data_IF_428775982297
#
_entry.id   IF_428775982297
#
_cell.length_a   1.000
_cell.length_b   1.000
_cell.length_c   1.000
_cell.angle_alpha   90.00
_cell.angle_beta   90.00
_cell.angle_gamma   90.00
#
_symmetry.space_group_name_H-M   'P 1'
#
loop_
_entity.id
_entity.type
_entity.pdbx_description
1 polymer ?
#
# COMPACT_ATOMS: atom_id res chain seq x y z
N UNK A 1 -16.75 -27.04 7.93
CA UNK A 1 -15.99 -25.35 8.36
C UNK A 1 -15.74 -24.96 7.22
N UNK A 2 -15.82 -23.23 7.64
CA UNK A 2 -14.85 -22.38 6.81
C UNK A 2 -13.65 -22.33 7.50
N UNK A 3 -12.29 -21.99 6.85
CA UNK A 3 -11.20 -22.10 7.47
C UNK A 3 -10.00 -21.01 7.06
N UNK A 4 -9.54 -20.34 7.91
CA UNK A 4 -8.81 -19.38 7.13
C UNK A 4 -7.76 -20.42 6.28
N UNK A 5 -6.88 -19.64 4.96
CA UNK A 5 -5.69 -19.91 4.92
C UNK A 5 -4.55 -19.17 5.74
N UNK A 6 -3.72 -19.83 6.06
CA UNK A 6 -2.35 -19.72 6.34
C UNK A 6 -1.40 -18.73 4.94
N UNK A 7 -1.01 -17.76 4.92
CA UNK A 7 -0.07 -17.20 3.96
C UNK A 7 1.04 -17.88 3.49
N UNK A 8 1.45 -18.57 2.19
CA UNK A 8 2.49 -19.37 2.03
C UNK A 8 3.05 -18.28 1.03
N UNK A 9 4.09 -18.50 1.15
CA UNK A 9 4.92 -17.68 -0.59
C UNK A 9 4.41 -19.14 -1.92
N UNK A 10 4.29 -18.15 -2.75
CA UNK A 10 3.83 -18.93 -4.07
C UNK A 10 4.98 -19.11 -4.84
N UNK A 11 6.15 -18.89 -4.60
CA UNK A 11 7.19 -19.74 -4.44
C UNK A 11 8.28 -20.35 -4.03
N UNK A 12 9.68 -20.88 -4.11
CA UNK A 12 10.52 -21.39 -3.81
C UNK A 12 11.21 -20.28 -2.76
N UNK A 13 11.27 -19.29 -3.79
CA UNK A 13 12.51 -17.83 -3.44
C UNK A 13 11.14 -17.12 -3.03
N UNK A 14 10.40 -17.59 -2.32
CA UNK A 14 9.75 -16.55 -1.57
C UNK A 14 8.69 -15.75 -1.90
N UNK A 15 7.78 -14.80 -1.38
CA UNK A 15 6.87 -13.80 -1.38
C UNK A 15 7.01 -12.73 -3.16
N UNK A 16 6.25 -12.60 -3.74
CA UNK A 16 6.79 -11.88 -4.54
C UNK A 16 6.72 -10.58 -4.75
N UNK A 17 6.37 -10.30 -3.42
CA UNK A 17 6.42 -8.76 -2.44
C UNK A 17 6.35 -8.89 -1.16
N UNK A 18 7.51 -8.95 -0.51
CA UNK A 18 7.69 -8.76 0.86
C UNK A 18 6.69 -7.84 2.04
N UNK A 19 6.52 -6.64 1.24
CA UNK A 19 4.89 -5.99 1.74
C UNK A 19 3.62 -6.23 1.55
N UNK A 20 3.36 -7.09 0.72
CA UNK A 20 2.44 -7.79 0.54
C UNK A 20 2.25 -9.30 -0.16
N UNK A 21 1.55 -9.68 0.81
CA UNK A 21 1.98 -11.38 0.03
C UNK A 21 0.83 -11.81 -0.94
N UNK A 22 -0.15 -11.07 -1.34
CA UNK A 22 -0.68 -10.91 -2.45
C UNK A 22 -0.39 -10.38 -3.61
N UNK A 23 0.58 -9.37 -3.26
CA UNK A 23 1.07 -8.72 -4.80
C UNK A 23 2.17 -9.30 -5.60
N UNK A 24 1.10 -10.04 -6.88
CA UNK A 24 2.07 -10.90 -8.62
C UNK A 24 2.94 -10.40 -9.00
N UNK A 25 2.20 -8.76 -9.16
CA UNK A 25 3.40 -7.68 -10.29
C UNK A 25 2.43 -6.71 -9.52
N UNK A 26 4.29 -5.55 -10.33
CA UNK A 26 3.78 -4.11 -10.37
C UNK A 26 5.09 -3.41 -9.06
N UNK A 27 4.95 -2.55 -9.13
CA UNK A 27 5.90 -1.70 -8.47
C UNK A 27 5.77 -1.80 -6.85
N UNK A 28 6.62 -2.63 -6.30
CA UNK A 28 6.78 -3.38 -4.79
C UNK A 28 7.20 -2.24 -4.15
N UNK A 29 7.26 -2.09 -2.40
CA UNK A 29 7.60 -1.51 -1.45
C UNK A 29 6.01 -1.44 -1.01
N UNK A 30 5.85 -0.92 0.33
CA UNK A 30 5.20 0.39 0.71
C UNK A 30 5.37 1.92 0.39
N UNK A 31 6.71 2.24 0.13
CA UNK A 31 7.15 3.54 -0.71
C UNK A 31 7.81 3.22 -1.72
N UNK A 32 7.21 4.21 -2.88
CA UNK A 32 8.06 4.55 -4.47
C UNK A 32 8.57 5.93 -4.31
N UNK A 33 9.81 5.78 -4.24
CA UNK A 33 10.31 7.68 -5.27
C UNK A 33 10.71 7.69 -6.40
N UNK A 34 10.38 8.95 -7.15
CA UNK A 34 10.41 8.70 -8.26
C UNK A 34 10.94 10.45 -8.57
N UNK A 35 11.90 10.64 -8.98
CA UNK A 35 12.34 11.95 -9.65
C UNK A 35 11.95 12.11 -11.04
N UNK A 36 11.65 13.08 -11.42
CA UNK A 36 10.88 13.64 -12.28
C UNK A 36 11.66 14.27 -13.36
N UNK A 37 11.44 14.85 -14.69
CA UNK A 37 12.07 14.87 -15.62
C UNK A 37 12.90 16.51 -15.15
N UNK A 38 11.61 17.42 -14.72
CA UNK A 38 11.98 18.36 -13.83
C UNK A 38 12.63 18.65 -12.83
N UNK A 39 13.27 17.83 -12.43
CA UNK A 39 14.09 17.68 -10.86
C UNK A 39 12.94 17.37 -10.24
N UNK A 40 11.71 17.71 -10.01
CA UNK A 40 10.62 17.87 -8.96
C UNK A 40 10.45 16.13 -8.50
N UNK A 41 10.21 16.27 -7.23
CA UNK A 41 9.71 14.66 -6.55
C UNK A 41 8.76 14.11 -6.80
N UNK A 42 8.24 12.82 -7.32
CA UNK A 42 7.18 12.06 -6.93
C UNK A 42 7.50 11.06 -5.92
N UNK A 43 6.31 10.45 -5.32
CA UNK A 43 6.08 10.26 -3.81
C UNK A 43 5.03 9.32 -3.38
N UNK A 44 5.04 7.92 -3.77
CA UNK A 44 3.52 7.31 -3.61
C UNK A 44 3.87 6.42 -2.69
N UNK A 45 2.87 6.39 -1.31
CA UNK A 45 2.70 5.29 0.06
C UNK A 45 1.49 4.76 0.02
N UNK A 46 1.52 3.22 0.25
CA UNK A 46 0.63 2.56 0.71
C UNK A 46 -0.35 3.10 2.15
N UNK A 47 -1.56 3.69 2.30
CA UNK A 47 -2.05 3.68 3.25
C UNK A 47 -3.59 3.39 3.13
N UNK A 48 -3.89 1.50 3.31
CA UNK A 48 -4.48 0.82 3.01
C UNK A 48 -5.87 1.38 4.14
N UNK A 49 -6.97 1.38 3.56
CA UNK A 49 -8.37 1.42 4.17
C UNK A 49 -8.15 3.67 5.05
N UNK A 50 -7.21 4.44 4.40
CA UNK A 50 -7.25 5.49 4.43
C UNK A 50 -8.28 6.79 3.46
N UNK A 51 -9.58 7.39 3.99
CA UNK A 51 -10.24 7.97 3.11
C UNK A 51 -9.56 9.36 3.14
N UNK A 52 -10.50 9.97 2.09
CA UNK A 52 -9.71 11.33 1.28
C UNK A 52 -9.48 12.04 2.03
N UNK A 53 -10.75 12.76 3.28
CA UNK A 53 -10.84 13.48 4.21
C UNK A 53 -9.77 13.28 5.92
N UNK A 54 -9.12 12.08 5.83
CA UNK A 54 -8.48 11.72 6.73
C UNK A 54 -6.96 11.54 6.75
N UNK A 55 -6.71 12.51 6.04
CA UNK A 55 -5.25 12.89 5.88
C UNK A 55 -4.89 14.04 5.53
N UNK A 56 -3.64 14.38 6.77
CA UNK A 56 -2.70 15.74 7.17
C UNK A 56 -1.60 15.70 6.47
N UNK A 57 -1.52 16.10 5.49
CA UNK A 57 0.17 16.37 4.68
C UNK A 57 0.82 17.80 5.05
N UNK A 58 2.03 18.06 5.40
CA UNK A 58 2.69 19.54 5.82
C UNK A 58 3.77 19.42 5.38
N UNK A 59 4.44 20.26 4.79
CA UNK A 59 5.69 21.04 4.52
C UNK A 59 6.36 21.44 6.10
N UNK A 60 7.54 21.41 6.19
CA UNK A 60 7.48 21.80 7.63
C UNK A 60 8.44 22.72 7.66
N UNK A 61 8.43 23.29 8.72
CA UNK A 61 9.17 25.13 8.74
C UNK A 61 10.64 25.01 7.43
N UNK A 62 11.25 23.53 7.96
CA UNK A 62 12.81 23.99 7.46
C UNK A 62 12.67 23.67 6.19
N UNK A 63 11.35 23.25 5.36
CA UNK A 63 11.01 23.35 3.57
C UNK A 63 11.94 21.85 3.56
N UNK A 64 12.55 20.91 4.47
CA UNK A 64 13.22 19.49 3.68
C UNK A 64 12.26 18.61 3.96
N UNK A 65 11.64 18.57 4.77
CA UNK A 65 10.54 17.82 5.04
C UNK A 65 9.03 17.67 4.85
N UNK A 66 7.97 16.63 4.56
CA UNK A 66 7.10 16.70 4.35
C UNK A 66 6.35 15.56 5.35
N UNK A 67 5.50 16.14 6.45
CA UNK A 67 4.95 15.17 7.59
C UNK A 67 3.90 14.67 7.04
N UNK A 68 3.59 13.62 7.76
CA UNK A 68 2.44 12.85 6.81
C UNK A 68 1.69 12.27 8.25
N UNK A 69 0.38 12.18 8.48
CA UNK A 69 -0.13 11.54 9.19
C UNK A 69 -1.96 11.35 8.83
N UNK A 70 -2.19 9.90 8.87
CA UNK A 70 -3.36 9.75 8.53
C UNK A 70 -3.94 8.41 9.00
N UNK A 71 -6.00 8.55 9.31
CA UNK A 71 -6.55 7.66 10.30
C UNK A 71 -6.84 6.91 8.92
N UNK A 72 -7.14 5.51 9.01
CA UNK A 72 -7.88 4.81 8.63
C UNK A 72 -9.19 3.97 9.68
N UNK A 73 -10.49 4.70 9.73
CA UNK A 73 -11.20 4.02 10.02
C UNK A 73 -11.79 2.76 10.70
N UNK A 74 -12.33 2.35 11.19
CA UNK A 74 -13.11 1.08 11.48
C UNK A 74 -14.17 0.91 10.38
N UNK A 75 -14.10 -0.01 9.29
CA UNK A 75 -15.42 0.39 8.15
C UNK A 75 -16.68 -0.88 8.38
N UNK A 76 -15.76 -1.77 8.73
CA UNK A 76 -16.84 -2.94 9.24
C UNK A 76 -16.75 -3.39 11.06
N UNK A 77 -17.46 -3.76 11.79
CA UNK A 77 -18.06 -4.13 13.27
C UNK A 77 -16.67 -5.44 13.54
N UNK A 78 -16.15 -6.13 12.44
CA UNK A 78 -15.64 -7.09 12.58
C UNK A 78 -13.95 -6.71 12.55
N UNK A 79 -13.53 -5.93 11.88
CA UNK A 79 -12.27 -4.98 11.81
C UNK A 79 -11.72 -5.39 12.89
N UNK A 80 -10.54 -5.68 13.33
CA UNK A 80 -9.73 -5.81 14.36
C UNK A 80 -9.82 -4.15 15.52
N UNK A 81 -9.24 -3.35 14.61
CA UNK A 81 -9.44 -2.04 15.32
C UNK A 81 -9.40 -0.96 14.22
N UNK A 82 -9.13 0.39 14.51
CA UNK A 82 -9.23 1.15 13.46
C UNK A 82 -7.29 1.16 13.04
N UNK A 83 -6.64 1.91 11.96
CA UNK A 83 -5.78 1.93 11.74
C UNK A 83 -4.98 3.81 12.17
N UNK A 84 -3.93 4.40 12.72
CA UNK A 84 -3.22 5.57 12.55
C UNK A 84 -2.09 5.35 11.74
N UNK A 85 -1.54 6.14 10.99
CA UNK A 85 -0.32 6.12 10.36
C UNK A 85 0.35 7.09 10.29
N UNK A 86 2.14 7.22 10.53
CA UNK A 86 2.46 8.79 10.90
C UNK A 86 4.26 8.23 9.92
N UNK A 87 4.44 9.19 8.85
CA UNK A 87 5.59 9.42 7.98
C UNK A 87 6.34 10.53 8.02
N UNK A 88 7.40 10.50 7.34
CA UNK A 88 8.36 11.93 7.06
C UNK A 88 9.07 11.51 6.33
N UNK A 89 8.59 12.45 5.09
CA UNK A 89 9.75 12.17 3.41
C UNK A 89 10.21 13.51 3.20
N UNK A 90 11.14 13.93 2.45
CA UNK A 90 11.83 14.85 1.66
C UNK A 90 12.48 15.13 0.92
N UNK A 91 13.37 16.08 1.55
CA UNK A 91 14.85 15.77 0.48
C UNK A 91 15.87 15.74 1.37
N UNK A 92 16.78 15.03 0.92
CA UNK A 92 18.40 14.68 1.43
C UNK A 92 19.47 15.63 1.33
N UNK A 93 19.15 16.53 0.33
CA UNK A 93 20.07 17.32 -0.22
C UNK A 93 19.88 18.64 -0.13
N UNK A 94 21.36 18.98 0.42
CA UNK A 94 21.56 20.28 0.90
C UNK A 94 20.92 22.02 -0.02
N UNK A 95 21.14 21.66 -1.27
CA UNK A 95 21.16 22.74 -2.55
C UNK A 95 19.08 23.13 -2.75
N UNK A 96 18.43 21.87 -2.30
CA UNK A 96 16.97 22.56 -2.68
C UNK A 96 15.88 22.41 -1.32
N UNK A 97 15.11 23.68 -1.48
CA UNK A 97 13.88 23.16 -1.00
C UNK A 97 12.46 23.21 -1.53
N UNK A 98 11.90 22.44 -0.59
CA UNK A 98 10.03 22.30 -1.08
C UNK A 98 9.94 23.29 -1.47
N UNK A 99 9.24 23.87 -2.21
CA UNK A 99 8.77 25.17 -2.95
C UNK A 99 6.89 24.85 -2.95
N UNK A 100 6.67 23.77 -3.08
CA UNK A 100 5.34 23.30 -3.65
C UNK A 100 4.82 21.39 -2.96
N UNK A 101 3.64 21.84 -2.82
CA UNK A 101 2.92 20.54 -2.24
C UNK A 101 1.75 19.93 -3.20
N UNK A 102 1.31 19.09 -3.45
CA UNK A 102 0.28 18.33 -3.82
C UNK A 102 0.00 17.34 -3.59
N UNK A 103 -0.72 17.17 -2.93
CA UNK A 103 -1.31 15.61 -2.52
C UNK A 103 -2.73 14.79 -2.97
N UNK A 104 -2.66 13.86 -2.79
CA UNK A 104 -3.80 13.42 -3.48
C UNK A 104 -4.08 12.20 -2.91
N UNK A 105 -5.24 10.97 -2.33
CA UNK A 105 -5.40 10.10 -1.96
C UNK A 105 -6.37 9.44 -2.34
N UNK A 106 -6.37 8.45 -2.87
CA UNK A 106 -7.42 7.50 -3.53
C UNK A 106 -6.87 5.81 -3.01
N UNK A 107 -7.91 4.84 -3.40
CA UNK A 107 -8.23 3.80 -2.87
C UNK A 107 -6.42 3.27 -2.13
N UNK A 108 -6.87 4.15 -0.98
CA UNK A 108 -5.50 3.44 0.14
C UNK A 108 -4.04 4.15 -0.59
N UNK A 109 -4.05 4.81 -0.83
CA UNK A 109 -2.29 5.19 -1.93
C UNK A 109 -2.66 6.89 -1.64
N UNK A 110 -1.59 7.47 -0.72
CA UNK A 110 -0.87 8.91 -0.61
C UNK A 110 0.01 8.93 -1.99
N UNK A 111 -0.56 9.56 -3.00
CA UNK A 111 0.94 10.11 -3.58
C UNK A 111 1.03 11.75 -3.52
N UNK A 112 2.46 12.16 -3.53
CA UNK A 112 2.58 13.10 -3.20
C UNK A 112 3.77 13.85 -4.61
N UNK A 113 3.44 15.08 -5.04
CA UNK A 113 3.89 16.00 -5.85
C UNK A 113 4.87 16.90 -5.26
N UNK A 114 6.32 16.62 -5.09
CA UNK A 114 7.00 17.84 -4.58
C UNK A 114 7.90 18.77 -5.69
N UNK A 115 7.33 19.94 -5.40
CA UNK A 115 8.05 20.89 -6.00
C UNK A 115 9.18 21.65 -5.42
N UNK A 116 10.61 21.73 -6.41
CA UNK A 116 11.49 22.28 -5.40
C UNK A 116 12.53 23.29 -6.14
N UNK A 117 13.07 24.32 -5.15
CA UNK A 117 14.16 25.39 -5.90
C UNK A 117 14.92 25.17 -5.25
N UNK A 118 16.03 25.88 -5.75
CA UNK A 118 17.39 25.91 -4.96
C UNK A 118 17.48 27.02 -4.19
N UNK A 119 18.00 26.16 -2.83
CA UNK A 119 18.32 27.24 -1.72
C UNK A 119 18.38 28.91 -1.91
N UNK A 120 18.45 29.68 -1.45
CA UNK A 120 18.74 31.22 -1.68
C UNK A 120 20.71 31.19 -0.83
N UNK A 121 20.95 30.36 0.07
CA UNK A 121 21.42 30.63 0.73
C UNK A 121 23.05 30.41 0.02
N UNK A 122 23.58 29.86 -1.33
CA UNK A 122 24.74 29.33 -1.98
C UNK A 122 25.12 30.47 -2.84
N UNK A 123 26.47 31.25 -2.22
CA UNK A 123 27.04 31.46 -3.43
C UNK A 123 27.15 31.21 -4.78
N UNK A 124 27.83 31.76 -6.00
CA UNK A 124 27.87 31.28 -6.97
C UNK A 124 29.04 30.17 -7.47
N UNK A 125 29.41 29.54 -6.24
CA UNK A 125 30.44 28.47 -6.93
C UNK A 125 29.45 26.76 -6.85
N UNK A 126 27.95 26.79 -6.75
CA UNK A 126 27.61 25.65 -7.25
C UNK A 126 26.53 25.39 -8.04
N UNK A 127 26.80 26.86 -9.06
CA UNK A 127 26.55 26.81 -10.61
C UNK A 127 27.22 25.23 -11.24
N UNK A 128 28.12 24.78 -10.92
CA UNK A 128 29.02 23.64 -11.31
C UNK A 128 28.90 22.24 -10.62
N UNK A 129 27.67 21.74 -9.67
CA UNK A 129 28.20 20.66 -8.71
C UNK A 129 26.96 20.30 -8.33
N UNK A 130 26.08 20.92 -8.75
CA UNK A 130 24.50 20.39 -8.56
C UNK A 130 23.91 19.05 -9.55
N UNK A 131 24.59 19.35 -10.44
CA UNK A 131 24.23 18.68 -11.83
C UNK A 131 25.04 17.65 -12.32
N UNK A 132 26.16 16.26 -11.89
CA UNK A 132 26.69 15.38 -12.16
C UNK A 132 26.90 14.48 -11.75
N UNK A 133 25.86 14.17 -10.54
CA UNK A 133 25.52 13.15 -9.73
C UNK A 133 24.14 12.58 -9.84
N UNK A 134 23.57 11.10 -9.60
CA UNK A 134 22.33 11.62 -9.04
C UNK A 134 21.96 11.84 -7.95
N UNK A 135 21.16 12.62 -7.51
CA UNK A 135 20.12 12.74 -6.33
C UNK A 135 20.02 11.29 -5.62
N UNK A 136 20.43 10.48 -4.81
CA UNK A 136 20.24 9.14 -4.53
C UNK A 136 18.93 9.10 -3.94
N UNK A 137 18.30 8.39 -4.70
CA UNK A 137 17.16 7.58 -3.59
C UNK A 137 17.46 7.35 -2.27
N UNK A 138 16.56 7.59 -1.55
CA UNK A 138 16.83 6.56 -0.12
C UNK A 138 17.14 5.39 -0.66
N UNK A 139 18.08 4.25 0.02
CA UNK A 139 17.99 2.90 -0.26
C UNK A 139 16.61 2.21 0.01
N UNK A 140 16.30 1.05 -0.89
CA UNK A 140 14.73 0.59 -1.05
C UNK A 140 13.65 1.17 -1.10
N UNK A 141 14.32 2.12 -2.01
CA UNK A 141 12.81 2.81 -2.35
C UNK A 141 12.44 2.99 -3.79
N UNK A 142 13.58 1.69 -4.66
CA UNK A 142 13.30 1.65 -5.94
C UNK A 142 11.86 0.62 -5.81
N UNK A 143 10.72 0.68 -6.69
CA UNK A 143 9.98 -0.56 -7.05
C UNK A 143 10.02 -1.35 -7.09
N UNK A 144 11.32 -1.61 -8.32
CA UNK A 144 11.78 -2.95 -8.49
C UNK A 144 13.73 -3.49 -7.84
N UNK A 145 13.28 -2.70 -6.74
CA UNK A 145 14.68 -3.11 -5.77
C UNK A 145 14.33 -4.75 -5.74
N UNK A 146 15.31 -5.85 -5.91
CA UNK A 146 15.20 -7.64 -5.87
C UNK A 146 14.98 -7.61 -4.12
N UNK A 147 15.35 -6.56 -3.44
CA UNK A 147 15.40 -6.89 -1.60
C UNK A 147 13.43 -6.77 -1.51
N UNK A 148 12.83 -6.26 -2.00
CA UNK A 148 11.75 -6.17 -1.88
C UNK A 148 10.45 -7.60 -2.33
N UNK A 149 11.59 -8.38 -2.54
CA UNK A 149 11.25 -10.17 -2.91
C UNK A 149 11.54 -10.71 -1.71
N UNK A 150 10.90 -11.69 -0.85
CA UNK A 150 11.28 -12.75 0.09
C UNK A 150 10.99 -13.78 0.72
N UNK A 151 11.53 -14.02 1.64
CA UNK A 151 10.88 -15.44 2.06
C UNK A 151 9.97 -14.85 3.25
N UNK A 152 10.58 -13.71 3.74
CA UNK A 152 9.42 -12.75 5.40
C UNK A 152 8.45 -11.80 4.47
N UNK A 153 7.40 -11.72 5.50
CA UNK A 153 6.80 -10.80 5.06
C UNK A 153 6.98 -9.39 5.79
N UNK A 154 7.23 -8.25 5.47
CA UNK A 154 7.50 -7.13 6.09
C UNK A 154 6.34 -6.23 7.02
N UNK A 155 6.13 -5.88 8.03
CA UNK A 155 5.34 -5.20 8.79
C UNK A 155 5.18 -3.54 7.77
N UNK A 156 3.94 -2.85 7.88
CA UNK A 156 4.12 -1.91 7.23
C UNK A 156 4.55 -0.65 8.12
N UNK A 157 5.75 -0.24 7.91
CA UNK A 157 6.46 0.64 7.98
C UNK A 157 5.93 1.92 9.18
N UNK A 158 5.01 2.52 8.36
CA UNK A 158 4.30 3.92 9.13
C UNK A 158 2.98 3.53 9.70
N UNK A 159 2.81 1.79 10.40
CA UNK A 159 1.52 2.28 11.18
C UNK A 159 1.59 2.24 12.88
N UNK A 160 1.67 3.45 13.26
CA UNK A 160 1.41 3.59 14.51
C UNK A 160 0.68 2.87 15.55
N UNK A 161 -0.81 2.56 14.93
CA UNK A 161 -2.23 2.02 15.61
C UNK A 161 -2.72 1.21 14.93
N UNK A 162 -3.13 -0.46 15.37
CA UNK A 162 -3.53 -1.36 14.26
C UNK A 162 -2.89 -1.97 13.89
N UNK A 163 -3.23 -2.81 12.88
CA UNK A 163 -2.85 -3.88 12.52
C UNK A 163 -1.56 -3.67 11.05
N UNK A 164 -0.54 -3.83 11.37
CA UNK A 164 0.55 -3.54 10.66
C UNK A 164 0.43 -4.89 9.42
N UNK A 165 -0.04 -5.42 9.61
CA UNK A 165 0.06 -6.65 8.22
C UNK A 165 -1.21 -6.56 6.90
N UNK A 166 -0.53 -7.05 5.81
CA UNK A 166 -1.67 -6.62 4.57
C UNK A 166 -2.63 -7.63 4.99
N UNK A 167 -2.74 -8.04 5.87
CA UNK A 167 -3.68 -10.09 6.21
C UNK A 167 -4.46 -10.38 7.44
N UNK A 168 -5.31 -10.45 7.38
CA UNK A 168 -6.17 -10.91 8.95
C UNK A 168 -7.43 -11.01 8.52
N UNK A 169 -7.69 -12.46 9.84
CA UNK A 169 -8.74 -12.91 9.70
C UNK A 169 -9.23 -13.41 11.19
N UNK A 170 -10.74 -13.88 11.14
CA UNK A 170 -11.25 -14.08 12.43
C UNK A 170 -12.23 -15.13 12.21
N UNK A 171 -12.60 -16.27 13.01
CA UNK A 171 -13.92 -16.81 12.91
C UNK A 171 -14.68 -15.92 13.58
N UNK A 172 -15.82 -16.00 13.23
CA UNK A 172 -17.06 -15.55 13.79
C UNK A 172 -17.61 -16.30 14.78
N UNK A 173 -18.54 -16.01 15.73
CA UNK A 173 -19.41 -16.63 16.61
C UNK A 173 -20.46 -17.75 15.96
N UNK A 174 -20.68 -17.30 14.82
CA UNK A 174 -21.95 -18.25 14.35
C UNK A 174 -21.11 -19.47 13.55
N UNK A 175 -19.77 -19.42 13.25
CA UNK A 175 -18.80 -20.26 12.34
C UNK A 175 -18.75 -19.73 10.86
N UNK A 176 -18.96 -18.76 10.72
CA UNK A 176 -18.48 -18.11 9.66
C UNK A 176 -17.12 -17.42 9.37
N UNK A 177 -16.65 -17.20 8.61
CA UNK A 177 -15.09 -16.43 8.78
C UNK A 177 -15.05 -14.74 8.35
N UNK A 178 -14.77 -14.18 8.66
CA UNK A 178 -14.19 -12.57 8.46
C UNK A 178 -12.39 -12.72 7.84
N UNK A 179 -12.54 -12.43 6.84
CA UNK A 179 -11.63 -11.95 6.22
C UNK A 179 -11.38 -10.34 5.72
N UNK A 180 -9.83 -9.96 5.80
CA UNK A 180 -10.04 -8.39 5.47
C UNK A 180 -7.87 -8.44 4.60
N UNK A 181 -7.97 -8.24 3.57
CA UNK A 181 -7.16 -7.84 2.95
C UNK A 181 -6.73 -6.58 2.25
N UNK A 182 -5.35 -6.11 2.55
CA UNK A 182 -4.96 -5.20 1.89
C UNK A 182 -4.68 -5.20 0.98
N UNK A 183 -5.30 -4.36 -0.52
CA UNK A 183 -4.50 -4.46 -1.34
C UNK A 183 -4.81 -2.54 -2.33
N UNK A 184 -3.46 -1.83 -1.59
CA UNK A 184 -3.41 -0.77 -2.15
C UNK A 184 -3.59 -0.43 -3.68
N UNK A 185 -4.19 0.58 -3.69
CA UNK A 185 -4.55 1.36 -5.49
C UNK A 185 -5.99 0.41 -6.23
N UNK A 186 -6.23 -0.98 -5.30
CA UNK A 186 -7.40 -1.24 -6.25
C UNK A 186 -8.57 -0.65 -6.05
N UNK A 187 -9.23 -0.09 -6.57
CA UNK A 187 -10.57 0.69 -6.61
C UNK A 187 -11.89 -0.67 -6.14
N UNK A 188 -12.85 0.06 -5.80
CA UNK A 188 -14.12 -1.12 -5.01
C UNK A 188 -14.81 -1.65 -6.43
N UNK A 189 -14.41 -1.12 -7.46
CA UNK A 189 -14.88 -2.37 -8.75
C UNK A 189 -14.09 -3.04 -9.48
N UNK A 190 -12.49 -2.78 -8.71
CA UNK A 190 -11.58 -3.65 -9.74
C UNK A 190 -11.02 -5.05 -8.77
N UNK A 191 -11.94 -5.59 -7.90
CA UNK A 191 -11.42 -6.53 -7.43
C UNK A 191 -12.89 -8.14 -7.62
N UNK A 192 -12.04 -9.22 -7.70
CA UNK A 192 -13.10 -10.30 -7.86
C UNK A 192 -12.52 -11.67 -6.69
N UNK A 193 -13.88 -12.17 -7.01
CA UNK A 193 -13.80 -13.32 -5.37
C UNK A 193 -14.60 -14.51 -6.16
N UNK A 194 -14.21 -15.42 -6.13
CA UNK A 194 -14.06 -16.54 -6.79
C UNK A 194 -13.99 -17.51 -5.74
N UNK A 195 -14.82 -18.87 -5.95
CA UNK A 195 -14.69 -20.13 -4.92
C UNK A 195 -14.55 -21.08 -5.82
N UNK A 196 -13.88 -21.45 -6.57
CA UNK A 196 -13.31 -22.71 -7.10
C UNK A 196 -12.48 -24.48 -6.01
N UNK A 197 -13.42 -25.19 -6.41
CA UNK A 197 -12.31 -26.48 -5.60
C UNK A 197 -12.83 -26.44 -4.14
N UNK A 198 -13.75 -25.23 -3.59
CA UNK A 198 -13.57 -24.98 -1.72
C UNK A 198 -12.80 -24.11 -1.77
N UNK A 199 -11.87 -23.40 -2.74
CA UNK A 199 -10.47 -22.58 -2.31
C UNK A 199 -11.80 -20.79 -2.59
N UNK A 200 -11.76 -20.36 -1.33
CA UNK A 200 -11.97 -19.50 -1.66
C UNK A 200 -10.84 -18.00 -2.03
N UNK A 201 -10.61 -17.53 -3.29
CA UNK A 201 -9.48 -16.61 -4.06
C UNK A 201 -10.23 -15.41 -4.02
N UNK A 202 -8.95 -14.18 -3.98
CA UNK A 202 -9.45 -12.84 -3.93
C UNK A 202 -7.85 -12.54 -5.10
N UNK A 203 -8.34 -11.65 -6.24
CA UNK A 203 -8.03 -10.56 -6.96
C UNK A 203 -8.12 -9.14 -7.18
N UNK A 204 -7.43 -8.49 -7.46
CA UNK A 204 -7.31 -6.66 -7.38
C UNK A 204 -6.24 -6.46 -8.38
N UNK A 205 -6.99 -5.63 -9.72
CA UNK A 205 -6.43 -4.55 -10.34
C UNK A 205 -6.37 -3.53 -9.79
N UNK A 206 -4.78 -2.69 -9.77
CA UNK A 206 -4.90 -1.32 -8.99
C UNK A 206 -4.16 -0.85 -10.31
N UNK A 207 -5.07 0.36 -10.95
CA UNK A 207 -4.58 0.56 -12.36
C UNK A 207 -3.25 2.16 -11.62
N UNK A 208 -2.71 2.12 -12.68
CA UNK A 208 -1.07 3.50 -12.43
C UNK A 208 -2.55 4.71 -12.59
N UNK A 209 -1.74 5.26 -11.34
CA UNK A 209 -2.74 6.48 -11.84
C UNK A 209 -1.69 7.97 -11.37
N UNK A 210 -1.58 8.88 -12.21
CA UNK A 210 -0.74 10.00 -12.26
C UNK A 210 0.84 9.53 -12.82
N UNK A 211 1.82 9.79 -11.66
CA UNK A 211 2.97 9.70 -11.87
C UNK A 211 3.28 8.07 -11.52
N UNK A 212 2.63 7.36 -11.24
CA UNK A 212 2.80 6.11 -10.41
C UNK A 212 3.74 5.60 -11.83
N UNK A 213 4.58 4.51 -11.41
CA UNK A 213 5.84 3.65 -12.33
C UNK A 213 5.20 2.63 -12.73
N UNK A 214 3.85 1.84 -12.12
CA UNK A 214 2.84 1.35 -12.81
C UNK A 214 1.72 0.75 -11.89
N UNK A 215 0.88 0.07 -12.84
CA UNK A 215 -0.34 -0.66 -12.14
C UNK A 215 0.02 -1.77 -11.21
N UNK A 216 -0.18 -2.54 -10.08
CA UNK A 216 -0.06 -3.43 -9.59
C UNK A 216 -1.31 -4.29 -9.85
N UNK A 217 -0.93 -5.48 -10.01
CA UNK A 217 -1.75 -7.12 -9.81
C UNK A 217 -1.81 -7.80 -8.31
N UNK A 218 -2.94 -8.12 -7.88
CA UNK A 218 -2.72 -8.58 -6.51
C UNK A 218 -3.91 -10.37 -6.58
N UNK A 219 -3.23 -11.40 -6.10
CA UNK A 219 -3.89 -12.35 -6.48
C UNK A 219 -3.76 -13.33 -5.26
N UNK A 220 -4.78 -13.88 -4.79
CA UNK A 220 -4.42 -15.40 -3.82
C UNK A 220 -5.28 -15.94 -3.03
N UNK A 221 -5.34 -17.00 -2.33
CA UNK A 221 -5.80 -17.98 -1.70
C UNK A 221 -5.74 -17.51 -0.29
N UNK A 222 -7.39 -17.05 0.31
CA UNK A 222 -7.79 -16.67 1.53
C UNK A 222 -8.22 -17.25 2.77
N UNK A 223 -8.97 -18.28 1.96
CA UNK A 223 -9.95 -19.55 2.98
C UNK A 223 -10.14 -20.41 2.36
N UNK A 224 -10.68 -21.97 2.78
CA UNK A 224 -11.13 -23.19 2.31
C UNK A 224 -12.31 -23.47 3.04
N UNK A 225 -13.31 -23.88 1.97
CA UNK A 225 -14.51 -24.38 2.67
C UNK A 225 -14.46 -26.17 2.41
N UNK A 226 -14.67 -26.49 3.97
CA UNK A 226 -14.07 -28.22 3.87
C UNK A 226 -15.06 -29.10 3.11
N UNK A 227 -16.33 -28.81 2.82
CA UNK A 227 -17.38 -29.54 2.19
C UNK A 227 -17.45 -29.02 0.90
N UNK A 228 -17.27 -30.07 -0.05
CA UNK A 228 -17.57 -30.48 -1.51
C UNK A 228 -18.85 -29.47 -2.24
N UNK A 229 -19.63 -28.89 -0.90
CA UNK A 229 -20.66 -28.22 -1.61
C UNK A 229 -20.19 -26.93 -1.27
N UNK A 230 -20.23 -26.50 -2.96
CA UNK A 230 -19.78 -25.04 -3.37
C UNK A 230 -21.20 -24.03 -2.75
N UNK A 231 -20.32 -23.35 -1.58
CA UNK A 231 -21.07 -21.65 -1.70
C UNK A 231 -21.34 -21.28 -2.69
N UNK A 232 -22.21 -21.02 -3.62
CA UNK A 232 -22.04 -19.75 -4.55
C UNK A 232 -21.87 -19.09 -4.16
N UNK A 233 -20.85 -18.40 -4.91
CA UNK A 233 -19.46 -16.85 -4.46
C UNK A 233 -20.62 -15.44 -3.91
N UNK A 234 -22.19 -15.73 -4.70
CA UNK A 234 -22.31 -14.75 -4.12
C UNK A 234 -23.30 -14.54 -2.65
N UNK A 235 -23.02 -15.22 -2.26
CA UNK A 235 -23.14 -15.32 -1.05
C UNK A 235 -22.46 -15.05 0.57
N UNK A 236 -20.86 -15.20 -0.30
CA UNK A 236 -19.85 -14.43 0.23
C UNK A 236 -20.33 -12.67 0.24
N UNK A 237 -20.08 -12.09 1.50
CA UNK A 237 -20.46 -10.52 1.39
C UNK A 237 -19.02 -9.81 0.93
N UNK A 238 -18.89 -9.73 0.43
CA UNK A 238 -17.68 -8.43 -0.42
C UNK A 238 -18.11 -7.11 0.18
N UNK A 239 -17.10 -6.27 0.74
CA UNK A 239 -16.51 -4.74 1.15
C UNK A 239 -15.54 -4.49 0.48
N UNK A 240 -15.63 -3.85 -0.22
CA UNK A 240 -13.80 -2.84 -0.94
C UNK A 240 -13.98 -1.43 -1.01
N UNK A 241 -13.35 -0.99 -0.16
CA UNK A 241 -13.09 0.35 0.29
C UNK A 241 -11.77 0.98 0.47
N UNK A 242 -11.03 2.08 0.00
CA UNK A 242 -9.68 2.30 0.35
C UNK A 242 -8.63 1.42 0.06
N UNK A 243 -8.79 0.52 -0.81
CA UNK A 243 -7.82 -0.27 -1.29
C UNK A 243 -7.88 -1.35 0.07
N UNK A 244 -8.99 -1.56 0.70
CA UNK A 244 -8.77 -2.86 1.63
C UNK A 244 -10.23 -3.33 0.89
N UNK A 245 -9.87 -4.85 1.44
CA UNK A 245 -11.38 -5.83 0.86
C UNK A 245 -11.42 -6.54 1.83
N UNK A 246 -13.12 -6.18 2.42
CA UNK A 246 -13.32 -7.77 3.69
C UNK A 246 -14.43 -8.61 2.63
N UNK A 247 -13.85 -10.08 3.08
CA UNK A 247 -14.87 -10.94 3.34
C UNK A 247 -15.52 -11.08 4.48
N UNK A 248 -16.96 -11.49 4.29
CA UNK A 248 -17.64 -12.45 5.66
C UNK A 248 -18.31 -13.47 4.18
N UNK A 249 -17.69 -14.53 4.59
CA UNK A 249 -17.79 -16.08 4.52
C UNK A 249 -18.67 -16.60 5.69
N UNK A 250 -20.24 -16.91 5.02
CA UNK A 250 -20.74 -17.85 5.84
C UNK A 250 -20.87 -19.33 6.69
N UNK A 251 -20.64 -19.62 7.48
CA UNK A 251 -20.78 -21.18 7.98
C UNK A 251 -21.22 -22.02 6.48
N UNK A 252 -21.05 -23.03 6.46
CA UNK A 252 -21.12 -24.16 5.49
C UNK A 252 -22.63 -24.52 6.70
#
# INVERSE_FOLDING_TARGET
>A
MVVPLTVAPPSRDGFYAVNNPFLVSGPKGFTEFKMLENEDMFIRIDFPGVPQDAIKVRIDPTKKAVSITADAPKEHKHDSSPRNYGSATGLVCKCCEISGLVSHISDGVLRLHLSKTRASSQSPSCIYRCSTGPHTFPHGTDPHDPELTGPLLEPHPCVNIGSDMAYEWKILSNGGLYVRVDMPGVPKDRFTVSVVNGRVSVTGDAPAVGLDSGGRFYSGEVAMLESQVSIPGRKIKTIAKNGVIRLIIPPL
#
